data_IF_204797439875
#
_entry.id   IF_204797439875
#
_cell.length_a   1.000
_cell.length_b   1.000
_cell.length_c   1.000
_cell.angle_alpha   90.00
_cell.angle_beta   90.00
_cell.angle_gamma   90.00
#
_symmetry.space_group_name_H-M   'P 1'
#
loop_
_entity.id
_entity.type
_entity.pdbx_description
1 polymer ?
#
# COMPACT_ATOMS: atom_id res chain seq x y z
N UNK A 1 -10.86 11.04 -11.79
CA UNK A 1 -10.45 11.88 -11.16
C UNK A 1 -9.06 13.02 -11.04
N UNK A 2 -8.31 14.04 -10.19
CA UNK A 2 -7.20 14.26 -10.51
C UNK A 2 -5.93 13.45 -9.39
N UNK A 3 -4.95 13.31 -9.97
CA UNK A 3 -3.84 12.40 -9.52
C UNK A 3 -2.36 12.97 -9.17
N UNK A 4 -2.15 12.60 -8.19
CA UNK A 4 -0.74 13.01 -7.56
C UNK A 4 -0.03 11.80 -8.03
N UNK A 5 1.09 12.21 -7.76
CA UNK A 5 2.46 11.14 -7.58
C UNK A 5 3.08 10.79 -6.01
N UNK A 6 3.87 9.82 -5.75
CA UNK A 6 4.26 9.40 -4.75
C UNK A 6 4.93 8.20 -4.74
N UNK A 7 6.31 8.30 -4.08
CA UNK A 7 7.38 6.92 -4.28
C UNK A 7 8.95 7.25 -3.46
N UNK A 8 9.57 6.63 -4.54
CA UNK A 8 10.83 6.80 -4.16
C UNK A 8 11.77 6.93 -5.33
N UNK A 9 12.72 7.64 -5.41
CA UNK A 9 13.87 8.62 -6.06
C UNK A 9 15.49 8.08 -5.88
N UNK A 10 15.83 7.08 -6.84
CA UNK A 10 17.06 6.92 -6.40
C UNK A 10 18.07 8.39 -6.88
N UNK A 11 18.97 8.75 -6.40
CA UNK A 11 19.92 10.20 -6.10
C UNK A 11 21.36 9.77 -6.07
N UNK A 12 22.15 10.24 -7.32
CA UNK A 12 23.41 10.06 -7.24
C UNK A 12 24.09 11.07 -6.23
N UNK A 13 24.80 10.36 -5.25
CA UNK A 13 25.52 11.48 -4.79
C UNK A 13 26.98 11.43 -4.91
N UNK A 14 27.33 12.26 -5.76
CA UNK A 14 28.83 12.64 -6.48
C UNK A 14 30.22 12.53 -5.33
N UNK A 15 29.96 13.45 -4.49
CA UNK A 15 30.34 13.66 -3.26
C UNK A 15 30.85 12.16 -2.26
N UNK A 16 30.18 11.42 -2.24
CA UNK A 16 30.01 9.85 -1.41
C UNK A 16 30.28 8.72 -2.48
N UNK A 17 30.22 9.15 -3.90
CA UNK A 17 30.31 8.17 -4.87
C UNK A 17 29.10 7.22 -4.71
N UNK A 18 27.78 7.36 -4.18
CA UNK A 18 27.07 6.44 -3.54
C UNK A 18 25.73 6.22 -4.31
N UNK A 19 24.46 5.84 -4.44
CA UNK A 19 23.29 6.29 -4.09
C UNK A 19 22.55 6.30 -3.36
N UNK A 20 21.74 7.43 -3.04
CA UNK A 20 20.76 7.63 -1.93
C UNK A 20 18.82 7.46 -2.31
N UNK A 21 18.80 6.64 -1.73
CA UNK A 21 17.08 6.65 -2.18
C UNK A 21 16.80 7.64 -1.24
N UNK A 22 15.40 8.79 -1.94
CA UNK A 22 14.95 9.74 -1.37
C UNK A 22 13.28 9.27 -1.73
N UNK A 23 12.62 9.36 -0.48
CA UNK A 23 10.89 9.69 -0.58
C UNK A 23 10.45 11.12 -1.55
N UNK A 24 9.65 11.02 -1.98
CA UNK A 24 8.58 12.40 -2.87
C UNK A 24 7.65 11.98 -2.68
N UNK A 25 6.64 13.24 -2.26
CA UNK A 25 5.16 13.30 -2.93
C UNK A 25 5.13 14.59 -3.38
N UNK A 26 4.89 14.36 -4.32
CA UNK A 26 4.74 15.78 -5.47
C UNK A 26 3.02 16.13 -5.04
N UNK A 27 2.39 15.74 -4.52
CA UNK A 27 1.16 16.47 -3.68
C UNK A 27 0.39 17.68 -4.25
N UNK A 28 0.14 17.33 -5.83
CA UNK A 28 -0.83 18.49 -6.01
C UNK A 28 -1.27 17.75 -7.42
N UNK A 29 -2.94 18.06 -7.93
CA UNK A 29 -3.42 17.64 -9.26
C UNK A 29 -2.66 17.55 -10.08
N UNK A 30 -1.95 16.92 -10.94
CA UNK A 30 -0.98 17.16 -11.21
C UNK A 30 -1.30 16.16 -12.97
N UNK A 31 -2.05 14.96 -12.83
CA UNK A 31 -2.66 13.51 -13.39
C UNK A 31 -3.80 13.40 -13.50
N UNK A 32 -4.21 13.22 -15.15
CA UNK A 32 -5.83 12.43 -15.07
C UNK A 32 -5.71 11.24 -15.90
N UNK A 33 -6.00 10.16 -15.51
CA UNK A 33 -6.71 9.04 -16.67
C UNK A 33 -8.04 9.22 -17.25
N UNK A 34 -7.64 9.73 -18.29
CA UNK A 34 -9.54 10.31 -19.15
C UNK A 34 -9.78 8.98 -19.63
N UNK A 35 -11.10 9.06 -19.79
CA UNK A 35 -11.91 8.24 -20.69
C UNK A 35 -12.09 8.00 -21.70
N UNK A 36 -12.08 7.44 -22.78
CA UNK A 36 -12.75 7.83 -23.92
C UNK A 36 -14.16 8.01 -23.80
N UNK A 37 -14.38 8.80 -24.63
CA UNK A 37 -16.02 9.50 -24.28
C UNK A 37 -17.10 8.35 -25.49
N UNK A 38 -18.19 7.90 -24.55
CA UNK A 38 -19.36 7.25 -25.74
C UNK A 38 -19.19 6.73 -26.86
N UNK A 39 -19.18 7.93 -27.26
CA UNK A 39 -19.30 8.53 -28.72
C UNK A 39 -18.79 7.82 -29.42
N UNK A 40 -16.99 7.49 -29.12
CA UNK A 40 -16.04 6.91 -30.09
C UNK A 40 -15.83 5.67 -29.58
N UNK A 41 -16.64 5.21 -28.15
CA UNK A 41 -16.95 3.75 -27.83
C UNK A 41 -18.39 3.23 -27.47
N UNK A 42 -18.79 2.91 -28.52
CA UNK A 42 -20.25 2.22 -28.20
C UNK A 42 -20.49 1.33 -27.51
N UNK A 43 -19.76 0.65 -27.60
CA UNK A 43 -19.62 -0.58 -26.71
C UNK A 43 -19.38 -0.28 -25.38
N UNK A 44 -18.77 0.08 -24.80
CA UNK A 44 -18.58 0.87 -23.35
C UNK A 44 -19.34 0.87 -22.34
N UNK A 45 -20.69 0.35 -22.74
CA UNK A 45 -22.01 -0.38 -21.45
C UNK A 45 -21.99 -1.82 -22.07
N UNK A 46 -21.42 -2.71 -22.80
CA UNK A 46 -21.98 -3.71 -22.95
C UNK A 46 -20.36 -4.47 -22.30
N UNK A 47 -19.26 -3.77 -21.38
CA UNK A 47 -18.41 -3.85 -21.25
C UNK A 47 -17.34 -3.58 -21.70
N UNK A 48 -16.51 -3.10 -21.32
CA UNK A 48 -14.80 -2.63 -21.79
C UNK A 48 -13.96 -3.71 -21.06
N UNK A 49 -12.93 -3.86 -21.67
CA UNK A 49 -11.79 -4.64 -21.15
C UNK A 49 -10.61 -4.21 -21.07
N UNK A 50 -10.04 -3.25 -19.74
CA UNK A 50 -9.40 -2.35 -19.71
C UNK A 50 -7.86 -3.08 -19.98
N UNK A 51 -7.53 -2.54 -21.15
CA UNK A 51 -5.51 -2.57 -21.02
C UNK A 51 -4.57 -1.54 -20.24
N UNK A 52 -3.98 -1.86 -19.24
CA UNK A 52 -3.83 -0.72 -18.79
C UNK A 52 -2.38 -0.52 -18.98
N UNK A 53 -1.99 -0.54 -19.87
CA UNK A 53 -0.53 0.05 -21.12
C UNK A 53 -1.48 0.71 -21.73
N UNK A 54 -2.58 0.96 -22.25
CA UNK A 54 -3.18 1.51 -22.95
C UNK A 54 -4.70 2.82 -22.50
N UNK A 55 -4.91 1.61 -21.99
CA UNK A 55 -6.57 3.07 -21.49
C UNK A 55 -5.53 3.71 -20.12
N UNK A 56 -5.30 2.99 -19.26
CA UNK A 56 -4.24 3.87 -18.34
C UNK A 56 -3.41 4.85 -17.97
N UNK A 57 -2.76 4.80 -19.03
CA UNK A 57 -1.78 6.05 -19.15
C UNK A 57 -2.43 7.55 -18.88
N UNK A 58 -1.83 8.28 -17.96
CA UNK A 58 -2.09 9.35 -17.34
C UNK A 58 -1.64 10.32 -18.35
N UNK A 59 -2.60 11.46 -18.41
CA UNK A 59 -2.17 12.35 -19.27
C UNK A 59 -1.84 13.22 -18.21
N UNK A 60 -0.20 14.37 -18.17
CA UNK A 60 0.29 14.66 -17.57
C UNK A 60 -0.11 16.75 -17.81
N UNK A 61 0.21 16.78 -19.23
CA UNK A 61 0.13 18.35 -19.68
C UNK A 61 0.09 18.29 -21.04
N UNK A 62 0.14 19.37 -21.76
CA UNK A 62 0.48 19.37 -22.71
C UNK A 62 1.92 20.06 -23.50
N UNK A 63 2.00 19.79 -24.89
CA UNK A 63 2.87 20.39 -25.18
C UNK A 63 3.91 21.65 -24.59
N UNK A 64 4.78 21.90 -24.27
CA UNK A 64 5.73 22.81 -23.67
C UNK A 64 5.33 22.71 -22.23
N UNK A 65 5.09 22.20 -21.19
CA UNK A 65 4.43 21.80 -19.86
C UNK A 65 5.99 21.22 -19.75
N UNK A 66 6.02 21.75 -18.21
CA UNK A 66 7.33 21.35 -17.24
C UNK A 66 7.80 20.19 -17.86
N UNK A 67 8.98 19.15 -17.72
CA UNK A 67 9.18 18.30 -18.07
C UNK A 67 8.53 17.46 -16.72
N UNK A 68 8.31 16.27 -16.73
CA UNK A 68 8.14 15.48 -15.39
C UNK A 68 9.43 15.22 -14.84
N UNK A 69 10.88 14.90 -15.76
CA UNK A 69 11.91 14.60 -14.66
C UNK A 69 12.62 16.03 -13.68
N UNK A 70 12.08 17.22 -14.20
CA UNK A 70 12.79 18.59 -13.67
C UNK A 70 11.36 18.91 -12.57
N UNK A 71 10.18 18.13 -12.97
CA UNK A 71 9.34 18.62 -11.77
C UNK A 71 10.03 17.59 -10.27
N UNK A 72 10.39 16.10 -10.84
CA UNK A 72 10.48 15.13 -10.07
C UNK A 72 12.15 15.94 -9.14
N UNK A 73 12.85 16.06 -9.86
CA UNK A 73 14.06 16.94 -9.12
C UNK A 73 14.24 18.20 -8.54
N UNK A 74 12.88 18.91 -8.43
CA UNK A 74 12.52 19.79 -7.55
C UNK A 74 11.79 19.30 -6.36
N UNK A 75 11.18 18.03 -6.41
CA UNK A 75 10.57 17.51 -5.36
C UNK A 75 11.66 16.75 -4.73
N UNK A 76 12.62 16.20 -5.38
CA UNK A 76 13.60 15.39 -4.24
C UNK A 76 14.85 16.50 -3.52
N UNK A 77 14.52 17.61 -4.33
CA UNK A 77 15.86 18.58 -3.98
C UNK A 77 16.98 18.61 -4.29
N UNK A 78 17.25 18.01 -5.60
CA UNK A 78 18.26 17.79 -6.35
C UNK A 78 18.39 18.19 -7.90
N UNK A 79 19.31 18.14 -8.63
CA UNK A 79 19.35 18.71 -9.93
C UNK A 79 18.77 17.42 -10.79
N UNK A 80 18.39 17.29 -12.03
CA UNK A 80 17.87 16.72 -12.33
C UNK A 80 18.46 15.33 -13.12
N UNK A 81 19.85 15.30 -12.96
CA UNK A 81 21.13 15.18 -13.50
C UNK A 81 21.52 14.35 -13.13
N UNK A 82 21.13 14.49 -11.13
CA UNK A 82 21.60 13.51 -10.13
C UNK A 82 20.76 12.47 -9.59
N UNK A 83 19.48 12.12 -11.12
CA UNK A 83 18.37 11.13 -10.68
C UNK A 83 18.59 10.20 -11.85
N UNK A 84 18.88 8.93 -10.86
CA UNK A 84 19.40 7.55 -11.78
C UNK A 84 18.09 7.14 -12.28
N UNK A 85 17.30 6.88 -11.47
CA UNK A 85 16.19 5.98 -11.62
C UNK A 85 14.82 6.54 -10.56
N UNK A 86 13.78 5.88 -10.42
CA UNK A 86 12.45 6.01 -9.99
C UNK A 86 11.51 5.10 -9.81
N UNK A 87 10.71 4.79 -8.47
CA UNK A 87 9.71 3.76 -8.17
C UNK A 87 8.64 4.97 -8.01
N UNK A 88 7.30 5.35 -8.91
CA UNK A 88 6.43 6.17 -8.18
C UNK A 88 5.17 5.18 -8.76
N UNK A 89 4.12 5.40 -7.60
CA UNK A 89 2.57 4.94 -7.75
C UNK A 89 2.28 6.21 -7.86
N UNK A 90 1.22 6.40 -8.88
CA UNK A 90 -0.09 7.62 -8.81
C UNK A 90 -1.18 7.42 -7.57
N UNK A 91 -1.32 8.72 -6.89
CA UNK A 91 -2.65 8.48 -6.15
C UNK A 91 -3.68 9.61 -6.49
N UNK A 92 -4.82 9.40 -5.74
CA UNK A 92 -5.93 10.13 -6.02
C UNK A 92 -5.58 11.13 -4.74
N UNK A 93 -5.70 12.07 -4.82
CA UNK A 93 -6.09 13.52 -3.71
C UNK A 93 -7.57 13.49 -2.74
N UNK A 94 -8.30 12.75 -3.57
CA UNK A 94 -9.20 12.70 -3.00
C UNK A 94 -9.31 12.68 -1.23
N UNK A 95 -9.65 13.82 -0.60
CA UNK A 95 -9.76 13.72 1.03
C UNK A 95 -10.82 12.44 1.47
N UNK A 96 -10.63 11.87 2.43
CA UNK A 96 -11.80 11.07 3.35
C UNK A 96 -12.62 11.75 3.28
N UNK A 97 -13.78 11.18 3.12
CA UNK A 97 -15.35 11.84 3.65
C UNK A 97 -15.94 11.23 4.05
N UNK A 98 -17.05 12.05 4.83
CA UNK A 98 -18.72 11.01 5.64
C UNK A 98 -19.43 11.29 4.58
N UNK A 99 -20.49 10.35 4.29
CA UNK A 99 -21.18 10.09 3.17
C UNK A 99 -22.56 9.98 3.62
N UNK A 100 -24.24 10.00 3.58
CA UNK A 100 -25.18 9.69 3.86
C UNK A 100 -25.71 10.87 4.27
N UNK A 101 -26.99 10.95 4.97
CA UNK A 101 -28.12 11.94 5.58
C UNK A 101 -27.30 12.44 7.28
N UNK A 102 -26.92 11.69 7.34
CA UNK A 102 -26.20 11.43 9.03
C UNK A 102 -24.90 11.61 9.37
N UNK A 103 -24.07 11.18 8.14
CA UNK A 103 -22.99 11.24 7.64
C UNK A 103 -22.67 9.81 8.50
N UNK A 104 -23.25 8.61 7.78
CA UNK A 104 -23.11 7.46 8.49
C UNK A 104 -22.08 6.48 8.34
N UNK A 105 -21.80 6.96 6.83
CA UNK A 105 -20.60 5.95 5.69
C UNK A 105 -19.55 6.93 5.73
N UNK A 106 -18.09 5.93 5.75
CA UNK A 106 -16.86 6.40 5.26
C UNK A 106 -16.65 6.11 4.14
N UNK A 107 -15.81 7.00 3.08
CA UNK A 107 -15.76 6.91 2.29
C UNK A 107 -14.08 7.42 2.16
N UNK A 108 -13.08 6.55 1.75
CA UNK A 108 -11.45 6.83 1.83
C UNK A 108 -10.63 5.77 0.88
N UNK A 109 -9.64 5.58 0.20
CA UNK A 109 -9.03 4.77 -1.08
C UNK A 109 -7.90 4.17 0.89
N UNK A 110 -7.95 3.12 0.30
CA UNK A 110 -6.68 1.89 1.18
C UNK A 110 -7.42 1.66 2.61
N UNK A 111 -9.24 1.76 2.64
CA UNK A 111 -9.70 1.32 4.08
C UNK A 111 -8.85 -0.26 4.00
N UNK A 112 -9.27 -0.84 2.81
CA UNK A 112 -8.77 -2.30 2.68
C UNK A 112 -7.18 -2.33 2.59
N UNK A 113 -6.03 -2.38 2.97
CA UNK A 113 -6.32 -3.09 4.44
C UNK A 113 -5.88 -2.34 5.93
N UNK A 114 -5.88 -1.19 5.37
CA UNK A 114 -5.01 0.07 6.43
C UNK A 114 -6.15 0.18 7.75
N UNK A 115 -7.37 -0.31 7.99
CA UNK A 115 -8.26 -0.47 8.81
C UNK A 115 -7.65 -1.42 10.03
N UNK A 116 -7.88 -2.51 9.36
CA UNK A 116 -7.23 -3.79 10.29
C UNK A 116 -5.55 -3.52 10.61
N UNK A 117 -4.46 -2.71 9.25
CA UNK A 117 -3.59 -2.83 9.87
C UNK A 117 -3.32 -1.59 11.19
N UNK A 118 -4.36 -0.71 11.30
CA UNK A 118 -4.00 0.27 11.96
C UNK A 118 -4.66 0.17 13.31
N UNK A 119 -6.23 -1.00 13.18
CA UNK A 119 -7.12 -0.98 14.68
C UNK A 119 -6.46 -2.60 15.60
N UNK A 120 -5.29 -3.25 14.86
CA UNK A 120 -4.71 -4.16 15.21
C UNK A 120 -3.29 -4.05 15.31
N UNK A 121 -2.64 -2.60 15.07
CA UNK A 121 -1.73 -2.13 16.00
C UNK A 121 -2.13 -1.38 17.35
N UNK A 122 -3.32 -0.60 17.12
CA UNK A 122 -3.85 0.00 18.22
C UNK A 122 -3.78 -0.69 19.65
N UNK A 123 -4.50 -2.04 18.85
CA UNK A 123 -4.20 -3.28 20.09
C UNK A 123 -3.23 -3.70 20.42
N UNK A 124 -2.58 -3.93 20.06
CA UNK A 124 -1.08 -4.19 20.43
C UNK A 124 -0.48 -3.04 21.31
N UNK A 125 -0.58 -1.99 20.88
CA UNK A 125 0.53 -1.27 21.72
C UNK A 125 -0.67 -0.65 23.29
N UNK A 126 -2.04 -0.86 23.47
CA UNK A 126 -2.78 -0.82 24.40
C UNK A 126 -2.44 -2.58 25.06
N UNK A 127 -2.15 -3.75 24.18
CA UNK A 127 -1.64 -5.00 25.41
C UNK A 127 -0.40 -4.36 26.40
N UNK A 128 -0.95 -4.04 27.43
CA UNK A 128 0.10 -4.20 28.29
C UNK A 128 1.15 -5.31 28.35
N UNK A 129 2.22 -4.87 28.22
CA UNK A 129 3.31 -6.54 28.68
C UNK A 129 3.31 -6.78 29.86
N UNK A 130 2.89 -7.87 30.24
CA UNK A 130 2.94 -9.01 31.02
C UNK A 130 4.58 -8.79 30.99
N UNK A 131 5.16 -8.33 32.60
CA UNK A 131 6.34 -8.89 32.67
C UNK A 131 7.08 -9.94 33.02
N UNK A 132 6.26 -10.94 32.97
CA UNK A 132 6.09 -12.77 33.20
C UNK A 132 5.84 -13.07 32.35
N UNK A 133 5.33 -12.69 31.05
CA UNK A 133 4.69 -13.41 30.10
C UNK A 133 5.75 -14.44 29.41
N UNK A 134 5.89 -15.80 28.99
CA UNK A 134 5.82 -16.85 28.46
C UNK A 134 5.82 -16.36 27.07
N UNK A 135 4.89 -15.57 26.54
CA UNK A 135 4.79 -15.39 25.23
C UNK A 135 5.39 -13.60 24.85
N UNK A 136 5.82 -13.04 23.92
CA UNK A 136 6.51 -12.27 23.08
C UNK A 136 5.19 -12.08 21.61
N UNK A 137 4.61 -10.94 21.90
CA UNK A 137 3.50 -10.14 21.25
C UNK A 137 4.45 -9.84 20.11
N UNK A 138 3.83 -9.86 18.89
CA UNK A 138 4.72 -9.21 17.52
C UNK A 138 3.59 -9.06 16.72
N UNK A 139 3.74 -7.76 16.41
CA UNK A 139 2.94 -7.12 15.43
C UNK A 139 3.65 -6.81 14.10
N UNK A 140 3.42 -7.64 12.87
CA UNK A 140 3.87 -7.57 11.76
C UNK A 140 2.78 -6.86 10.52
N UNK A 141 3.42 -5.71 10.26
CA UNK A 141 2.73 -4.99 8.77
C UNK A 141 3.39 -5.21 7.40
N UNK A 142 2.51 -6.20 6.47
CA UNK A 142 3.02 -6.28 4.81
C UNK A 142 2.84 -5.20 3.78
N UNK A 143 3.56 -4.87 3.06
CA UNK A 143 3.58 -3.79 2.04
C UNK A 143 2.59 -4.38 0.91
N UNK A 144 2.79 -5.85 0.29
CA UNK A 144 2.10 -6.09 -0.62
C UNK A 144 1.30 -7.43 -0.64
N UNK A 145 -0.14 -7.25 -0.19
CA UNK A 145 -1.29 -8.12 -0.30
C UNK A 145 -1.66 -7.95 -1.67
N UNK A 146 -1.91 -7.07 -2.70
CA UNK A 146 -2.54 -6.95 -3.55
C UNK A 146 -1.70 -7.29 -4.97
N UNK A 147 -0.48 -6.75 -4.35
CA UNK A 147 0.83 -7.16 -5.52
C UNK A 147 1.02 -8.58 -5.88
N UNK A 148 1.16 -9.43 -4.44
CA UNK A 148 1.00 -10.46 -3.92
C UNK A 148 1.85 -10.80 -3.33
N UNK A 149 1.28 -11.48 -2.13
CA UNK A 149 1.94 -11.86 -1.06
C UNK A 149 3.41 -12.92 -0.48
N UNK A 150 3.78 -13.67 -2.31
CA UNK A 150 4.59 -13.82 -2.73
C UNK A 150 5.80 -13.53 -3.43
N UNK A 151 5.71 -11.80 -3.25
CA UNK A 151 6.65 -10.78 -3.22
C UNK A 151 7.65 -10.66 -2.10
N UNK A 152 8.64 -9.70 -2.05
CA UNK A 152 9.63 -9.91 -1.13
C UNK A 152 9.05 -8.96 0.01
N UNK A 153 7.99 -7.98 -0.12
CA UNK A 153 7.47 -7.30 0.62
C UNK A 153 6.09 -8.38 1.25
N UNK A 154 6.25 -8.90 0.23
CA UNK A 154 4.37 -9.78 1.16
C UNK A 154 4.66 -11.13 2.44
N UNK A 155 3.46 -11.37 2.98
CA UNK A 155 3.41 -12.10 4.30
C UNK A 155 4.27 -13.76 3.71
N UNK A 156 4.02 -14.18 2.51
CA UNK A 156 4.72 -15.27 2.37
C UNK A 156 6.33 -15.01 2.03
N UNK A 157 6.91 -14.20 1.88
CA UNK A 157 8.26 -13.86 1.81
C UNK A 157 9.18 -14.17 3.30
N UNK A 158 10.41 -14.23 3.12
CA UNK A 158 11.29 -14.48 4.10
C UNK A 158 11.48 -13.65 5.26
N UNK A 159 10.71 -12.61 5.09
CA UNK A 159 10.99 -10.92 5.93
C UNK A 159 10.59 -11.43 7.06
N UNK A 160 9.42 -11.39 7.24
CA UNK A 160 8.89 -12.30 8.69
C UNK A 160 9.77 -12.87 9.37
N UNK A 161 10.59 -14.20 9.02
CA UNK A 161 11.15 -15.16 9.27
C UNK A 161 12.76 -14.62 9.69
N UNK A 162 13.26 -13.76 8.85
CA UNK A 162 14.58 -13.37 8.60
C UNK A 162 14.41 -12.59 10.01
N UNK A 163 13.89 -11.77 9.82
CA UNK A 163 13.97 -10.53 11.26
C UNK A 163 13.87 -11.42 12.78
N UNK A 164 12.86 -12.22 12.96
CA UNK A 164 12.72 -13.21 14.04
C UNK A 164 13.89 -14.20 14.26
N UNK A 165 14.56 -14.63 13.04
CA UNK A 165 15.31 -15.66 13.08
C UNK A 165 17.41 -14.43 13.72
N UNK A 166 16.76 -13.35 13.10
CA UNK A 166 17.86 -12.43 13.77
C UNK A 166 17.61 -11.57 15.17
N UNK A 167 16.47 -11.53 15.90
CA UNK A 167 16.12 -10.95 17.18
C UNK A 167 17.01 -11.91 17.68
N UNK A 168 16.39 -13.35 17.73
CA UNK A 168 16.76 -14.04 18.34
C UNK A 168 17.95 -14.85 18.73
N UNK A 169 18.75 -14.51 17.30
CA UNK A 169 20.37 -15.12 16.99
C UNK A 169 21.02 -13.87 18.32
N UNK A 170 20.34 -12.50 18.72
CA UNK A 170 21.21 -11.49 19.45
C UNK A 170 20.80 -12.03 20.70
N UNK A 171 19.99 -13.21 21.21
CA UNK A 171 19.35 -13.79 22.55
C UNK A 171 20.37 -14.73 23.04
N UNK A 172 20.95 -15.66 23.70
CA UNK A 172 21.22 -16.43 24.22
C UNK A 172 20.33 -17.72 24.05
N UNK A 173 20.07 -18.51 23.25
CA UNK A 173 19.06 -19.29 23.02
C UNK A 173 19.66 -21.07 22.40
N UNK A 174 19.31 -21.97 22.37
CA UNK A 174 19.50 -23.08 21.54
C UNK A 174 18.60 -23.15 20.38
N UNK A 175 18.87 -23.98 19.36
CA UNK A 175 18.22 -24.29 18.23
C UNK A 175 16.69 -25.11 18.37
N UNK A 176 17.11 -25.94 19.09
CA UNK A 176 15.59 -26.51 19.93
C UNK A 176 14.27 -25.54 20.50
N UNK A 177 15.47 -24.88 21.73
CA UNK A 177 13.83 -23.90 22.59
C UNK A 177 13.94 -22.98 20.83
N UNK A 178 14.09 -22.32 20.10
CA UNK A 178 13.77 -21.57 18.93
C UNK A 178 12.94 -22.44 18.35
N UNK A 179 12.97 -23.90 18.11
CA UNK A 179 12.03 -24.43 17.25
C UNK A 179 10.71 -24.56 18.19
N UNK A 180 10.60 -25.02 19.32
CA UNK A 180 9.45 -24.89 20.16
C UNK A 180 8.65 -23.77 20.39
N UNK A 181 9.86 -22.13 20.24
CA UNK A 181 9.20 -21.76 20.19
C UNK A 181 8.50 -21.18 19.35
N UNK A 182 8.58 -21.52 18.19
CA UNK A 182 7.49 -21.06 16.66
C UNK A 182 6.42 -22.14 16.13
N UNK A 183 6.55 -23.14 17.17
CA UNK A 183 5.36 -24.50 17.39
C UNK A 183 4.42 -24.36 18.63
N UNK A 184 5.10 -23.70 19.20
CA UNK A 184 3.87 -22.88 20.16
C UNK A 184 3.48 -21.69 20.01
N UNK A 185 3.95 -20.80 18.96
CA UNK A 185 3.43 -19.80 18.47
C UNK A 185 1.61 -19.86 17.71
N UNK A 186 1.22 -19.09 17.70
CA UNK A 186 0.21 -19.13 16.43
C UNK A 186 0.10 -17.42 16.06
N UNK A 187 -0.44 -17.46 14.78
CA UNK A 187 -0.59 -16.09 14.08
C UNK A 187 -2.12 -15.73 13.71
N UNK A 188 -2.51 -14.63 14.42
CA UNK A 188 -3.68 -13.94 13.88
C UNK A 188 -3.53 -13.10 12.51
N UNK A 189 -4.29 -13.44 11.66
CA UNK A 189 -4.04 -12.66 10.38
C UNK A 189 -5.49 -11.93 10.66
N UNK A 190 -5.55 -10.56 10.15
CA UNK A 190 -6.82 -9.46 9.86
C UNK A 190 -6.75 -8.79 8.49
N UNK A 191 -8.02 -8.98 7.88
CA UNK A 191 -7.93 -8.40 6.92
C UNK A 191 -9.65 -7.84 6.61
N UNK A 192 -9.83 -7.07 5.91
CA UNK A 192 -10.87 -6.61 5.88
C UNK A 192 -12.31 -7.59 4.94
N UNK A 193 -13.46 -7.68 5.27
CA UNK A 193 -14.31 -8.62 4.77
C UNK A 193 -15.13 -7.48 3.94
N UNK A 194 -15.77 -8.09 2.63
CA UNK A 194 -16.82 -7.10 2.09
C UNK A 194 -17.79 -7.14 2.45
N UNK A 195 -18.73 -5.99 3.03
CA UNK A 195 -20.06 -5.89 3.22
C UNK A 195 -21.29 -6.54 2.10
N UNK A 196 -22.39 -6.60 2.54
CA UNK A 196 -23.69 -7.38 1.47
C UNK A 196 -23.50 -6.02 0.30
N UNK A 197 -23.28 -6.09 -0.52
CA UNK A 197 -23.97 -5.35 -1.79
C UNK A 197 -25.19 -5.35 -1.75
N UNK A 198 -26.27 -4.40 -1.42
CA UNK A 198 -26.96 -3.92 -1.11
C UNK A 198 -27.80 -4.43 -2.58
N UNK A 199 -27.58 -4.56 -3.79
CA UNK A 199 -27.77 -4.73 -5.42
C UNK A 199 -27.40 -5.98 -5.76
N UNK A 200 -26.64 -6.72 -5.10
CA UNK A 200 -26.15 -8.13 -5.09
C UNK A 200 -25.87 -9.14 -4.14
N UNK A 201 -27.23 -9.27 -3.06
CA UNK A 201 -27.11 -10.00 -2.20
C UNK A 201 -26.78 -11.31 -2.29
N UNK A 202 -27.17 -11.61 -3.33
CA UNK A 202 -26.70 -13.16 -3.97
C UNK A 202 -25.60 -13.30 -3.94
N UNK A 203 -24.45 -12.40 -3.70
CA UNK A 203 -22.84 -12.64 -3.55
C UNK A 203 -22.75 -13.06 -2.52
N UNK A 204 -23.09 -12.27 -1.48
CA UNK A 204 -22.86 -12.57 -0.17
C UNK A 204 -22.58 -14.26 0.73
N UNK A 205 -22.16 -14.60 1.25
CA UNK A 205 -22.51 -15.08 2.51
C UNK A 205 -23.84 -15.65 2.87
N UNK A 206 -24.03 -16.48 2.50
CA UNK A 206 -25.96 -16.63 2.85
C UNK A 206 -25.87 -16.69 4.31
N UNK A 207 -25.29 -17.33 5.47
CA UNK A 207 -25.20 -17.69 6.84
C UNK A 207 -24.65 -16.48 7.53
N UNK A 208 -23.47 -15.90 6.94
CA UNK A 208 -22.58 -14.84 7.46
C UNK A 208 -22.42 -14.04 7.14
N UNK A 209 -23.22 -12.48 7.07
CA UNK A 209 -23.72 -12.23 6.40
C UNK A 209 -22.78 -10.60 7.31
N UNK A 210 -21.67 -9.78 6.54
CA UNK A 210 -21.50 -8.88 6.85
C UNK A 210 -21.96 -7.61 7.03
N UNK A 211 -22.13 -6.61 7.63
CA UNK A 211 -23.09 -5.42 7.54
C UNK A 211 -21.91 -4.31 7.25
#
# INVERSE_FOLDING_TARGET
RPLSAAGRVLVRDEAAGTLESRLVDLDRDLLVIPSLAIHMDRTLNSGHAFNPQVDMQPLYGLEGSKPFPALLAEAAGVKEEDIVDFDLSLYTRQAPTRIGPDGELFMAPRIDDLECAATTLYGFLDAAPETDSACAPVWAMFDNEEVGSSTRQGADSSFLRDVLDRILNAIPHSAQAQAQAFANSFVLSADNAHAVHPNFADKADPCNKVI
#
